data_IF_687416382715
#
_entry.id   IF_687416382715
#
_cell.length_a   1.000
_cell.length_b   1.000
_cell.length_c   1.000
_cell.angle_alpha   90.00
_cell.angle_beta   90.00
_cell.angle_gamma   90.00
#
_symmetry.space_group_name_H-M   'P 1'
#
loop_
_entity.id
_entity.type
_entity.pdbx_description
1 polymer ?
#
# COMPACT_ATOMS: atom_id res chain seq x y z
N UNK A 1 55.75 -39.00 -31.25
CA UNK A 1 55.54 -37.54 -31.29
C UNK A 1 54.10 -37.03 -30.36
N UNK A 2 54.62 -36.26 -29.25
CA UNK A 2 53.34 -35.74 -28.54
C UNK A 2 53.09 -34.68 -28.49
N UNK A 3 51.77 -33.89 -29.17
CA UNK A 3 51.31 -32.90 -29.64
C UNK A 3 50.66 -31.86 -28.49
N UNK A 4 51.20 -31.08 -28.08
CA UNK A 4 51.28 -30.06 -26.89
C UNK A 4 49.62 -28.82 -27.73
N UNK A 5 48.63 -28.52 -27.16
CA UNK A 5 47.55 -27.63 -27.49
C UNK A 5 47.14 -27.02 -25.75
N UNK A 6 47.61 -26.35 -25.19
CA UNK A 6 46.88 -25.13 -24.26
C UNK A 6 45.70 -24.93 -24.18
N UNK A 7 45.09 -24.58 -23.55
CA UNK A 7 43.68 -23.31 -23.81
C UNK A 7 43.64 -22.95 -22.57
N UNK A 8 44.33 -21.51 -22.36
CA UNK A 8 44.24 -20.44 -21.35
C UNK A 8 43.11 -20.19 -20.79
N UNK A 9 42.91 -20.17 -19.70
CA UNK A 9 41.80 -20.19 -18.83
C UNK A 9 41.22 -18.57 -19.14
N UNK A 10 40.06 -18.48 -19.70
CA UNK A 10 39.22 -17.24 -19.91
C UNK A 10 38.63 -16.83 -18.70
N UNK A 11 39.49 -16.00 -17.51
CA UNK A 11 38.67 -15.79 -16.55
C UNK A 11 38.07 -14.55 -17.23
N UNK A 12 36.72 -14.41 -17.14
CA UNK A 12 35.74 -13.33 -17.15
C UNK A 12 35.75 -12.98 -15.70
N UNK A 13 36.01 -11.44 -15.65
CA UNK A 13 35.78 -10.76 -15.03
C UNK A 13 33.86 -10.96 -15.03
N UNK A 14 33.49 -11.00 -13.34
CA UNK A 14 32.20 -10.21 -13.79
C UNK A 14 32.54 -9.57 -12.32
N UNK A 15 32.17 -8.66 -12.45
CA UNK A 15 32.51 -7.55 -11.35
C UNK A 15 31.66 -6.06 -11.46
N UNK A 16 29.98 -6.28 -11.86
CA UNK A 16 29.33 -4.77 -11.59
C UNK A 16 27.71 -5.58 -11.06
N UNK A 17 27.43 -5.95 -9.66
CA UNK A 17 26.59 -5.72 -9.36
C UNK A 17 27.10 -5.38 -7.48
N UNK A 18 26.45 -4.51 -7.41
CA UNK A 18 26.87 -3.95 -5.54
C UNK A 18 25.43 -3.89 -4.64
N UNK A 19 24.70 -5.03 -4.66
CA UNK A 19 23.62 -5.18 -4.72
C UNK A 19 23.26 -4.02 -2.69
N UNK A 20 23.85 -3.73 -2.33
CA UNK A 20 23.59 -2.57 -1.29
C UNK A 20 23.47 -1.75 -1.42
N UNK A 21 23.86 -0.92 -1.86
CA UNK A 21 24.24 0.45 -2.80
C UNK A 21 22.58 0.72 -3.23
N UNK A 22 22.31 -0.23 -4.09
CA UNK A 22 21.09 -0.48 -5.06
C UNK A 22 19.80 -0.68 -4.19
N UNK A 23 20.31 -1.57 -2.55
CA UNK A 23 19.06 -1.38 -1.47
C UNK A 23 18.88 -0.30 -0.95
N UNK A 24 19.93 0.60 -0.74
CA UNK A 24 20.14 1.85 0.38
C UNK A 24 19.08 2.82 -0.36
N UNK A 25 19.78 2.99 -1.89
CA UNK A 25 19.09 3.97 -2.39
C UNK A 25 17.11 3.09 -2.52
N UNK A 26 16.91 2.12 -2.74
CA UNK A 26 15.54 1.85 -3.03
C UNK A 26 14.59 1.57 -1.73
N UNK A 27 15.60 1.41 -0.84
CA UNK A 27 14.53 1.64 0.36
C UNK A 27 14.58 3.07 1.38
N UNK A 28 15.23 4.40 0.63
CA UNK A 28 15.06 5.42 0.61
C UNK A 28 14.35 6.20 -0.39
N UNK A 29 14.27 5.77 -1.70
CA UNK A 29 13.40 6.35 -2.97
C UNK A 29 12.04 5.16 -2.74
N UNK A 30 11.30 6.03 -2.60
CA UNK A 30 9.80 4.96 -2.36
C UNK A 30 9.24 5.68 -3.43
N UNK A 31 8.76 6.78 -3.87
CA UNK A 31 8.36 7.21 -5.53
C UNK A 31 8.32 5.88 -6.26
N UNK A 32 9.37 4.75 -6.28
CA UNK A 32 8.60 3.76 -6.69
C UNK A 32 7.17 2.99 -6.57
N UNK A 33 6.85 2.91 -4.84
CA UNK A 33 6.23 2.87 -3.94
C UNK A 33 5.10 3.37 -3.90
N UNK A 34 4.04 3.54 -5.02
CA UNK A 34 2.78 4.20 -5.22
C UNK A 34 2.21 4.23 -3.45
N UNK A 35 2.47 5.64 -3.00
CA UNK A 35 2.45 5.76 -1.72
C UNK A 35 0.86 5.54 -1.09
N UNK A 36 -0.17 5.80 -1.53
CA UNK A 36 -1.53 5.81 -1.50
C UNK A 36 -1.97 4.48 -1.96
N UNK A 37 -1.46 3.32 -2.50
CA UNK A 37 -1.40 2.01 -2.34
C UNK A 37 -1.13 1.16 -1.34
N UNK A 38 0.07 2.18 -0.99
CA UNK A 38 0.56 1.59 0.34
C UNK A 38 0.06 1.64 1.72
N UNK A 39 -0.98 2.59 1.93
CA UNK A 39 -1.93 3.26 2.60
C UNK A 39 -2.90 2.66 2.83
N UNK A 40 -3.65 2.01 1.82
CA UNK A 40 -4.93 1.44 1.13
C UNK A 40 -4.15 0.14 2.20
N UNK A 41 -3.53 -0.87 1.66
CA UNK A 41 -2.81 -1.85 1.89
C UNK A 41 -3.03 -2.21 3.15
N UNK A 42 -2.17 -1.10 4.37
CA UNK A 42 -1.46 -0.62 5.47
C UNK A 42 -3.40 -0.77 5.88
N UNK A 43 -4.51 -0.08 5.74
CA UNK A 43 -5.84 -0.22 5.78
C UNK A 43 -6.25 -1.09 5.96
N UNK A 44 -6.42 -1.63 4.88
CA UNK A 44 -6.81 -2.90 4.82
C UNK A 44 -6.60 -3.83 5.95
N UNK A 45 -4.86 -4.18 6.23
CA UNK A 45 -4.71 -4.63 7.03
C UNK A 45 -5.26 -4.76 8.65
N UNK A 46 -5.72 -3.50 8.92
CA UNK A 46 -5.48 -3.26 10.38
C UNK A 46 -7.51 -3.23 10.27
N UNK A 47 -8.12 -2.75 9.42
CA UNK A 47 -9.38 -3.37 9.83
C UNK A 47 -9.42 -4.72 9.31
N UNK A 48 -8.76 -5.62 8.83
CA UNK A 48 -9.21 -7.05 9.22
C UNK A 48 -8.17 -6.98 10.34
N UNK A 49 -7.76 -6.89 11.31
CA UNK A 49 -6.98 -6.77 12.65
C UNK A 49 -8.08 -6.43 13.77
N UNK A 50 -8.84 -5.56 13.05
CA UNK A 50 -10.02 -5.03 14.54
C UNK A 50 -11.11 -4.16 13.51
N UNK A 51 -12.37 -5.18 13.09
CA UNK A 51 -13.29 -5.44 12.36
C UNK A 51 -14.34 -4.64 13.08
N UNK A 52 -14.30 -4.33 14.59
CA UNK A 52 -15.25 -3.33 15.41
C UNK A 52 -14.73 -2.01 14.87
N UNK A 53 -13.34 -1.56 14.83
CA UNK A 53 -13.31 0.09 14.06
C UNK A 53 -14.62 0.03 12.83
N UNK A 54 -15.02 -0.68 11.92
CA UNK A 54 -16.54 -0.19 10.61
C UNK A 54 -17.81 -0.55 11.51
N UNK A 55 -17.82 -2.56 12.37
CA UNK A 55 -19.03 -2.73 12.66
C UNK A 55 -19.91 -2.10 13.69
N UNK A 56 -18.89 -0.91 14.51
CA UNK A 56 -19.44 -0.07 15.58
C UNK A 56 -20.27 0.95 14.43
N UNK A 57 -19.72 1.50 13.64
CA UNK A 57 -20.53 2.36 12.88
C UNK A 57 -22.13 1.56 11.87
N UNK A 58 -21.90 0.75 12.14
CA UNK A 58 -22.87 -0.21 10.97
C UNK A 58 -22.58 -0.23 9.24
N UNK A 59 -20.95 -0.28 9.51
CA UNK A 59 -20.09 -0.51 7.97
C UNK A 59 -19.71 -1.64 8.19
N UNK A 60 -19.36 -1.84 6.76
CA UNK A 60 -18.71 -2.74 6.39
C UNK A 60 -17.63 -2.38 5.00
N UNK A 61 -16.02 -2.86 4.90
CA UNK A 61 -15.17 -2.69 4.03
C UNK A 61 -15.49 -3.40 2.56
N UNK A 62 -15.86 -2.53 1.72
CA UNK A 62 -16.19 -2.86 0.15
C UNK A 62 -14.94 -3.10 -0.65
N UNK A 63 -14.05 -2.65 -0.94
CA UNK A 63 -12.85 -2.54 -0.94
C UNK A 63 -11.68 -1.39 -0.85
N UNK A 64 -10.48 -1.22 -0.89
CA UNK A 64 -9.65 0.00 -0.32
C UNK A 64 -8.56 0.21 -1.51
N UNK A 65 -7.99 1.30 -2.26
CA UNK A 65 -7.11 1.34 -2.94
C UNK A 65 -6.76 2.83 -4.03
N UNK A 66 -6.47 2.87 -4.98
CA UNK A 66 -6.64 4.21 -5.48
C UNK A 66 -7.64 4.97 -6.25
N UNK A 67 -7.87 6.25 -6.16
CA UNK A 67 -8.28 6.81 -7.40
C UNK A 67 -8.17 6.55 -8.93
N UNK A 68 -9.03 6.22 -9.95
CA UNK A 68 -8.29 5.94 -11.33
C UNK A 68 -8.01 7.28 -11.67
N UNK A 69 -8.43 8.10 -11.52
CA UNK A 69 -8.41 9.86 -11.93
C UNK A 69 -7.77 10.56 -10.72
N UNK A 70 -7.27 9.93 -9.60
CA UNK A 70 -6.34 10.12 -9.17
C UNK A 70 -5.35 9.66 -8.42
N UNK A 71 -4.28 8.50 -8.30
CA UNK A 71 -3.76 7.86 -8.35
C UNK A 71 -2.83 8.28 -7.06
N UNK A 72 -2.69 9.18 -6.21
CA UNK A 72 -2.22 9.61 -5.42
C UNK A 72 -3.20 9.86 -3.96
N UNK A 73 -4.58 9.53 -4.59
CA UNK A 73 -5.57 9.60 -2.93
C UNK A 73 -5.40 8.25 -3.02
N UNK A 74 -5.94 7.86 -1.68
CA UNK A 74 -6.39 6.50 -1.19
C UNK A 74 -7.73 6.82 -0.80
N UNK A 75 -8.66 5.34 -1.33
CA UNK A 75 -9.66 5.36 -1.36
C UNK A 75 -10.35 4.41 -0.86
N UNK A 76 -11.10 4.12 0.12
CA UNK A 76 -11.86 3.36 0.47
C UNK A 76 -13.34 3.42 -0.03
N UNK A 77 -14.00 2.30 -0.40
CA UNK A 77 -15.26 1.82 -0.83
C UNK A 77 -16.25 0.95 0.70
N UNK A 78 -16.79 1.71 1.91
CA UNK A 78 -17.39 1.64 2.83
C UNK A 78 -19.18 1.62 2.36
N UNK A 79 -19.71 -0.13 2.88
CA UNK A 79 -20.69 -0.41 2.80
C UNK A 79 -21.85 -0.21 4.00
N UNK A 80 -23.28 0.22 4.10
CA UNK A 80 -24.12 0.26 4.96
C UNK A 80 -25.43 -0.81 4.25
N UNK A 81 -25.98 -1.05 5.26
CA UNK A 81 -26.91 -1.50 4.99
C UNK A 81 -28.56 -0.64 5.02
N UNK A 82 -28.94 -0.43 4.16
CA UNK A 82 -29.71 0.93 4.24
C UNK A 82 -31.42 0.53 4.55
N UNK A 83 -32.72 0.94 4.99
CA UNK A 83 -33.73 0.86 5.16
C UNK A 83 -34.66 -0.05 4.19
N UNK A 84 -34.11 0.30 2.99
CA UNK A 84 -34.88 -1.20 2.24
C UNK A 84 -33.91 -2.01 1.77
N UNK A 85 -33.07 -2.73 2.96
CA UNK A 85 -32.24 -3.90 2.56
C UNK A 85 -31.73 -3.70 1.48
N UNK A 86 -30.83 -2.87 0.29
CA UNK A 86 -30.38 -2.73 -0.48
C UNK A 86 -29.07 -2.39 0.39
N UNK A 87 -27.30 -3.03 -0.12
CA UNK A 87 -26.77 -2.18 0.49
C UNK A 87 -26.31 -1.25 -0.33
N UNK A 88 -25.98 -0.13 0.48
CA UNK A 88 -25.19 1.12 -0.45
C UNK A 88 -23.79 1.29 0.19
N UNK A 89 -23.46 2.31 -0.62
CA UNK A 89 -21.86 2.59 -0.49
C UNK A 89 -21.41 3.81 -0.39
N UNK A 90 -20.43 4.31 0.16
CA UNK A 90 -20.00 5.79 0.04
C UNK A 90 -17.82 5.55 -0.11
N UNK A 91 -18.16 6.77 -0.40
CA UNK A 91 -16.13 6.40 -1.30
C UNK A 91 -15.38 7.44 0.05
N UNK A 92 -14.83 7.10 0.92
CA UNK A 92 -14.44 7.17 1.90
C UNK A 92 -12.77 7.77 1.61
N UNK A 93 -12.69 8.93 1.63
CA UNK A 93 -11.35 9.66 0.80
C UNK A 93 -10.18 10.09 1.61
N UNK A 94 -8.71 9.57 1.16
CA UNK A 94 -7.94 10.18 2.33
C UNK A 94 -6.65 11.49 1.63
N UNK A 95 -6.93 12.51 1.94
CA UNK A 95 -6.17 13.37 1.11
C UNK A 95 -4.77 12.89 1.16
N UNK A 96 -3.58 13.66 0.35
CA UNK A 96 -2.28 13.28 0.66
C UNK A 96 -1.81 14.58 1.12
N UNK A 97 -1.21 14.36 1.99
CA UNK A 97 -0.69 15.30 3.06
C UNK A 97 0.97 15.57 3.18
N UNK A 98 1.65 14.51 3.06
CA UNK A 98 2.78 14.26 3.07
C UNK A 98 3.36 13.74 4.03
N UNK A 99 2.40 13.36 4.85
CA UNK A 99 2.85 12.39 6.34
C UNK A 99 3.19 10.98 5.52
N UNK A 100 4.18 10.36 5.82
CA UNK A 100 4.89 8.93 5.73
C UNK A 100 3.38 8.17 5.40
N UNK A 101 3.06 7.01 4.44
CA UNK A 101 2.33 5.78 4.34
C UNK A 101 1.84 4.99 5.34
N UNK A 102 2.71 4.74 6.68
CA UNK A 102 2.31 4.10 7.68
C UNK A 102 1.91 5.15 9.00
N UNK A 103 2.37 6.48 8.48
CA UNK A 103 1.52 7.27 9.88
C UNK A 103 0.05 8.05 8.90
N UNK A 104 -0.05 8.18 8.08
CA UNK A 104 -1.64 8.21 7.16
C UNK A 104 -2.36 7.51 7.54
N UNK A 105 -1.76 5.91 7.41
CA UNK A 105 -2.77 4.71 7.61
C UNK A 105 -3.20 4.81 9.03
N UNK A 106 -2.61 4.75 10.20
CA UNK A 106 -2.53 4.97 11.70
C UNK A 106 -3.32 6.22 11.47
N UNK A 107 -3.14 7.11 11.43
CA UNK A 107 -4.01 8.44 11.04
C UNK A 107 -6.10 7.96 10.96
N UNK A 108 -5.90 7.36 9.76
CA UNK A 108 -7.18 6.75 9.16
C UNK A 108 -7.59 6.21 10.35
N UNK A 109 -7.00 4.99 10.64
CA UNK A 109 -7.42 3.61 11.43
C UNK A 109 -7.92 4.79 13.06
N UNK A 110 -7.07 5.71 13.68
CA UNK A 110 -7.61 6.24 14.52
C UNK A 110 -8.79 7.34 14.33
N UNK A 111 -8.89 7.80 13.24
CA UNK A 111 -9.79 8.71 12.73
C UNK A 111 -11.45 8.01 12.80
N UNK A 112 -11.66 6.70 12.16
CA UNK A 112 -12.12 5.75 12.01
C UNK A 112 -12.97 4.95 13.80
N UNK A 113 -11.72 5.03 14.72
CA UNK A 113 -12.27 4.58 15.95
C UNK A 113 -12.77 5.71 16.79
N UNK A 114 -12.47 6.74 16.27
CA UNK A 114 -13.54 8.11 16.82
C UNK A 114 -14.50 8.68 16.52
N UNK A 115 -14.70 9.00 14.88
CA UNK A 115 -15.84 9.56 14.07
C UNK A 115 -16.51 8.87 12.91
N UNK A 116 -17.49 8.97 12.44
CA UNK A 116 -18.36 7.97 11.76
C UNK A 116 -17.69 9.35 10.43
N UNK A 117 -17.09 7.99 9.91
CA UNK A 117 -16.88 8.57 8.13
C UNK A 117 -17.81 9.08 7.46
N UNK A 118 -19.18 8.68 8.07
CA UNK A 118 -20.46 9.22 7.07
C UNK A 118 -20.46 11.22 7.35
N UNK A 119 -19.63 11.49 8.28
CA UNK A 119 -20.11 12.57 9.23
C UNK A 119 -18.64 13.80 8.99
N UNK A 120 -17.37 13.10 8.23
CA UNK A 120 -16.21 13.46 8.80
C UNK A 120 -15.77 13.79 7.24
#
# INVERSE_FOLDING_TARGET
MRWRAGWARRARAQALYAPDASRARAEGDDTWAWPARRVARLITAGLRARPDLLTRWGLRLGWSGTDFREPDETVLSLLYDAEDGIPQQFLWRLPEDGTPPRGRAAAALHRLATVDPRTA
#
